data_IF_815647518286
#
_entry.id   IF_815647518286
#
_cell.length_a   1.000
_cell.length_b   1.000
_cell.length_c   1.000
_cell.angle_alpha   90.00
_cell.angle_beta   90.00
_cell.angle_gamma   90.00
#
_symmetry.space_group_name_H-M   'P 1'
#
loop_
_entity.id
_entity.type
_entity.pdbx_description
1 polymer ?
#
# COMPACT_ATOMS: atom_id res chain seq x y z
N UNK A 1 -64.07 -14.31 -21.24
CA UNK A 1 -64.26 -13.87 -22.71
C UNK A 1 -63.85 -12.98 -23.03
N UNK A 2 -62.70 -13.04 -23.81
CA UNK A 2 -62.50 -11.84 -24.43
C UNK A 2 -63.62 -12.00 -25.73
N UNK A 3 -63.84 -10.25 -26.77
CA UNK A 3 -63.04 -10.32 -27.69
C UNK A 3 -62.24 -8.53 -28.02
N UNK A 4 -61.09 -8.45 -28.13
CA UNK A 4 -60.80 -8.47 -29.61
C UNK A 4 -61.48 -7.48 -30.47
N UNK A 5 -60.36 -6.68 -31.43
CA UNK A 5 -60.21 -6.15 -32.57
C UNK A 5 -59.69 -4.21 -32.04
N UNK A 6 -59.03 -3.72 -32.69
CA UNK A 6 -58.45 -3.71 -33.81
C UNK A 6 -58.21 -2.24 -34.49
N UNK A 7 -57.18 -1.32 -35.20
CA UNK A 7 -57.02 -0.49 -36.25
C UNK A 7 -57.48 0.70 -35.96
N UNK A 8 -56.71 1.41 -36.25
CA UNK A 8 -56.36 2.23 -37.72
C UNK A 8 -54.86 2.88 -37.82
N UNK A 9 -53.93 2.68 -38.59
CA UNK A 9 -53.32 3.89 -39.19
C UNK A 9 -52.29 5.17 -39.05
N UNK A 10 -51.03 4.98 -39.73
CA UNK A 10 -50.08 5.85 -40.41
C UNK A 10 -49.77 7.03 -39.97
N UNK A 11 -48.60 7.94 -39.91
CA UNK A 11 -47.96 8.79 -40.55
C UNK A 11 -46.41 7.90 -40.61
N UNK A 12 -46.01 8.38 -42.15
CA UNK A 12 -44.36 8.47 -42.11
C UNK A 12 -44.20 9.54 -42.82
N UNK A 13 -43.34 10.62 -42.42
CA UNK A 13 -42.99 11.98 -43.05
C UNK A 13 -41.92 12.35 -42.17
N UNK A 14 -40.74 11.76 -43.79
CA UNK A 14 -39.24 13.04 -43.74
C UNK A 14 -38.84 14.35 -42.66
N UNK A 15 -37.89 14.27 -42.61
CA UNK A 15 -37.12 15.60 -43.11
C UNK A 15 -35.91 15.55 -42.97
N UNK A 16 -35.37 16.11 -44.05
CA UNK A 16 -33.91 15.95 -44.77
C UNK A 16 -33.24 17.02 -43.74
N UNK A 17 -32.04 16.70 -43.65
CA UNK A 17 -30.56 17.86 -43.44
C UNK A 17 -29.52 17.25 -43.92
N UNK A 18 -29.45 17.84 -45.36
CA UNK A 18 -28.13 17.56 -46.10
C UNK A 18 -26.68 18.43 -45.35
N UNK A 19 -25.89 17.86 -45.04
CA UNK A 19 -24.35 18.48 -44.71
C UNK A 19 -23.12 17.56 -45.32
N UNK A 20 -22.60 17.91 -45.98
CA UNK A 20 -21.03 17.95 -47.16
C UNK A 20 -20.68 16.86 -46.85
N UNK A 21 -19.92 16.38 -47.94
CA UNK A 21 -18.84 15.16 -47.92
C UNK A 21 -17.51 15.37 -47.86
N UNK A 22 -17.03 14.80 -46.92
CA UNK A 22 -15.57 14.70 -46.81
C UNK A 22 -14.83 13.27 -47.51
N UNK A 23 -13.83 13.48 -48.38
CA UNK A 23 -13.48 11.98 -49.01
C UNK A 23 -12.69 11.11 -47.78
N UNK A 24 -13.20 9.61 -48.50
CA UNK A 24 -12.43 8.45 -47.77
C UNK A 24 -10.26 8.81 -48.14
N UNK A 25 -9.92 8.97 -46.81
CA UNK A 25 -8.39 8.76 -47.09
C UNK A 25 -7.90 7.47 -47.25
N UNK A 26 -7.47 6.78 -47.85
CA UNK A 26 -7.14 5.47 -47.63
C UNK A 26 -6.18 5.31 -46.55
N UNK A 27 -6.43 4.00 -46.14
CA UNK A 27 -5.35 3.24 -45.03
C UNK A 27 -3.48 3.44 -45.81
N UNK A 28 -2.63 3.53 -45.02
CA UNK A 28 -1.16 3.75 -44.40
C UNK A 28 -0.77 3.19 -43.57
N UNK A 29 -0.33 2.05 -43.83
CA UNK A 29 0.54 1.19 -42.91
C UNK A 29 1.89 1.74 -42.28
N UNK A 30 2.01 2.25 -41.37
CA UNK A 30 3.63 2.84 -40.73
C UNK A 30 3.95 1.98 -39.93
N UNK A 31 5.11 0.89 -40.93
CA UNK A 31 5.61 0.11 -39.96
C UNK A 31 7.11 1.09 -39.11
N UNK A 32 7.14 1.52 -38.35
CA UNK A 32 7.64 2.43 -37.70
C UNK A 32 7.74 2.58 -36.16
N UNK A 33 9.01 1.47 -35.61
CA UNK A 33 8.92 1.91 -34.09
C UNK A 33 9.38 3.69 -33.27
N UNK A 34 8.20 3.80 -32.88
CA UNK A 34 8.48 5.16 -32.71
C UNK A 34 8.93 5.10 -31.17
N UNK A 35 10.45 5.23 -31.27
CA UNK A 35 11.53 5.22 -30.13
C UNK A 35 11.07 6.33 -29.25
N UNK A 36 10.34 5.81 -28.42
CA UNK A 36 9.88 6.16 -26.72
C UNK A 36 10.76 7.58 -26.26
N UNK A 37 10.43 8.73 -26.36
CA UNK A 37 11.54 9.55 -25.85
C UNK A 37 11.96 8.91 -24.35
N UNK A 38 12.98 8.76 -24.55
CA UNK A 38 13.87 8.75 -22.69
C UNK A 38 13.79 9.61 -22.33
N UNK A 39 12.69 9.42 -21.08
CA UNK A 39 12.17 10.36 -20.25
C UNK A 39 13.29 9.98 -19.46
N UNK A 40 14.07 11.26 -19.68
CA UNK A 40 15.14 11.66 -18.73
C UNK A 40 14.10 12.23 -17.31
N UNK A 41 14.47 11.44 -16.49
CA UNK A 41 13.48 12.27 -15.35
C UNK A 41 14.31 11.49 -13.97
N UNK A 42 15.50 12.12 -14.50
CA UNK A 42 16.68 12.22 -12.66
C UNK A 42 15.94 14.16 -12.61
N UNK A 43 14.46 13.85 -11.94
CA UNK A 43 14.41 15.08 -11.29
C UNK A 43 14.90 14.26 -10.06
N UNK A 44 15.45 15.16 -9.47
CA UNK A 44 16.47 15.00 -8.58
C UNK A 44 15.19 15.05 -7.76
N UNK A 45 14.87 14.02 -6.81
CA UNK A 45 13.69 13.83 -5.64
C UNK A 45 14.01 15.23 -4.92
N UNK A 46 13.17 16.47 -4.90
CA UNK A 46 13.05 17.34 -3.58
C UNK A 46 13.06 16.91 -2.44
N UNK A 47 14.11 16.63 -1.73
CA UNK A 47 14.44 15.82 -0.71
C UNK A 47 13.32 16.24 -0.01
N UNK A 48 12.30 15.71 0.50
CA UNK A 48 11.38 15.83 1.41
C UNK A 48 11.73 16.07 2.76
N UNK A 49 11.15 17.22 3.27
CA UNK A 49 11.77 17.65 4.57
C UNK A 49 11.65 16.39 5.40
N UNK A 50 12.56 15.35 5.61
CA UNK A 50 12.22 14.43 6.62
C UNK A 50 12.21 14.89 7.82
N UNK A 51 11.57 13.92 9.02
CA UNK A 51 11.13 14.51 9.95
C UNK A 51 11.68 13.38 10.68
N UNK A 52 12.40 14.03 12.49
CA UNK A 52 13.05 12.75 13.20
C UNK A 52 11.64 11.54 13.20
N UNK A 53 12.38 10.78 13.73
CA UNK A 53 10.99 9.76 13.94
C UNK A 53 10.98 10.50 15.52
N UNK A 54 9.49 9.96 16.03
CA UNK A 54 9.01 10.50 17.15
C UNK A 54 8.94 9.22 18.34
N UNK A 55 9.04 9.91 19.13
CA UNK A 55 9.20 8.80 20.25
C UNK A 55 7.72 8.32 20.55
N UNK A 56 7.16 7.43 21.61
CA UNK A 56 5.56 7.11 21.98
C UNK A 56 5.33 8.38 22.69
N UNK A 57 5.98 8.52 23.71
CA UNK A 57 5.96 9.69 24.66
C UNK A 57 5.40 10.87 23.94
N UNK A 58 5.98 11.12 23.01
CA UNK A 58 5.68 12.59 21.97
C UNK A 58 4.65 12.42 21.00
N UNK A 59 4.19 11.13 20.65
CA UNK A 59 2.96 10.80 19.87
C UNK A 59 1.97 10.96 21.14
N UNK A 60 2.23 11.15 22.42
CA UNK A 60 1.07 10.86 23.63
C UNK A 60 0.33 9.44 23.21
N UNK A 61 1.33 8.52 23.19
CA UNK A 61 0.99 6.58 23.19
C UNK A 61 1.58 6.22 24.60
N UNK A 62 0.49 5.37 24.81
CA UNK A 62 1.39 4.53 25.85
C UNK A 62 1.45 2.68 25.72
N UNK A 63 2.26 2.12 26.32
CA UNK A 63 2.82 1.14 26.25
C UNK A 63 2.08 0.03 27.34
N UNK A 64 1.82 -1.26 27.19
CA UNK A 64 1.28 -2.00 28.67
C UNK A 64 1.80 -3.92 27.38
N UNK A 65 2.37 -4.15 28.80
CA UNK A 65 2.60 -5.61 28.06
C UNK A 65 1.17 -6.31 28.12
N UNK A 66 1.52 -7.26 27.31
CA UNK A 66 0.05 -8.20 27.07
C UNK A 66 -0.17 -9.10 27.73
N UNK A 67 1.08 -10.09 28.38
CA UNK A 67 0.72 -11.56 29.65
C UNK A 67 0.92 -12.21 28.18
N UNK A 68 1.24 -12.14 27.03
CA UNK A 68 1.24 -13.13 26.11
C UNK A 68 2.85 -12.68 25.68
N UNK A 69 4.02 -13.32 26.26
CA UNK A 69 5.13 -12.98 25.99
C UNK A 69 6.00 -11.48 26.05
N UNK A 70 7.01 -11.75 25.07
CA UNK A 70 7.58 -10.51 24.57
C UNK A 70 6.70 -9.42 23.79
N UNK A 71 5.10 -9.52 23.79
CA UNK A 71 4.37 -8.86 23.04
C UNK A 71 3.67 -7.51 23.71
N UNK A 72 3.89 -6.24 23.33
CA UNK A 72 3.46 -5.13 23.90
C UNK A 72 2.19 -4.50 23.23
N UNK A 73 1.25 -3.86 24.06
CA UNK A 73 0.18 -3.43 23.29
C UNK A 73 0.47 -1.68 23.53
N UNK A 74 0.66 -0.87 22.82
CA UNK A 74 0.63 0.34 22.38
C UNK A 74 -0.55 1.36 22.33
N UNK A 75 -1.06 2.06 22.82
CA UNK A 75 -2.44 2.91 22.76
C UNK A 75 -2.21 4.28 22.43
N UNK A 76 -3.31 4.69 22.28
CA UNK A 76 -3.25 6.43 22.17
C UNK A 76 -4.87 6.53 22.45
N UNK A 77 -4.71 6.86 23.54
CA UNK A 77 -6.54 7.18 24.31
C UNK A 77 -7.28 6.08 24.23
N UNK A 78 -8.27 6.19 23.79
CA UNK A 78 -9.54 5.15 23.24
C UNK A 78 -9.40 5.11 21.53
N UNK A 79 -9.21 5.93 20.50
CA UNK A 79 -8.95 6.18 19.56
C UNK A 79 -8.10 5.04 18.78
N UNK A 80 -6.81 4.10 19.50
CA UNK A 80 -6.22 3.47 18.57
C UNK A 80 -5.51 2.61 19.54
N UNK A 81 -5.41 1.75 19.10
CA UNK A 81 -4.56 0.27 19.44
C UNK A 81 -3.99 -0.18 18.72
N UNK A 82 -2.50 -1.14 19.27
CA UNK A 82 -1.90 -1.63 18.11
C UNK A 82 -0.83 -2.50 19.33
N UNK A 83 -0.76 -4.05 18.50
CA UNK A 83 -0.08 -4.82 19.05
C UNK A 83 1.53 -4.76 18.25
N UNK A 84 2.86 -5.02 18.81
CA UNK A 84 4.24 -5.02 18.71
C UNK A 84 4.92 -5.70 19.29
N UNK A 85 6.18 -6.36 18.80
CA UNK A 85 7.66 -6.55 19.78
C UNK A 85 8.81 -6.28 18.83
N UNK A 86 10.20 -6.48 19.14
CA UNK A 86 11.23 -6.44 18.77
C UNK A 86 11.19 -7.80 19.11
N UNK A 87 12.32 -8.17 17.52
CA UNK A 87 13.75 -9.17 17.95
C UNK A 87 14.23 -9.13 16.91
N UNK A 88 15.97 -9.17 17.50
CA UNK A 88 16.62 -8.28 16.46
C UNK A 88 16.81 -7.31 15.62
N UNK A 89 16.67 -7.69 13.86
CA UNK A 89 16.39 -5.93 13.12
C UNK A 89 15.31 -6.11 13.03
N UNK A 90 14.28 -6.98 13.09
CA UNK A 90 12.66 -7.03 13.00
C UNK A 90 11.83 -6.14 14.08
N UNK A 91 11.11 -5.70 13.47
CA UNK A 91 9.42 -5.38 14.06
C UNK A 91 8.73 -5.69 13.80
N UNK A 92 8.20 -6.13 14.74
CA UNK A 92 6.93 -6.76 14.48
C UNK A 92 5.43 -6.21 14.63
N UNK A 93 4.07 -6.82 13.77
CA UNK A 93 2.93 -5.94 14.18
C UNK A 93 2.11 -6.93 14.08
N UNK A 94 1.30 -7.32 14.86
CA UNK A 94 -0.05 -7.73 14.66
C UNK A 94 -1.00 -6.73 14.21
N UNK A 95 -2.00 -6.47 14.90
CA UNK A 95 -2.91 -5.85 14.44
C UNK A 95 -2.77 -3.75 14.71
N UNK A 96 -3.52 -3.25 14.10
CA UNK A 96 -3.42 -1.68 14.69
C UNK A 96 -4.77 -1.28 13.69
N UNK A 97 -5.82 -0.43 15.03
CA UNK A 97 -7.10 -0.42 14.99
C UNK A 97 -7.36 1.22 14.94
N UNK A 98 -8.29 1.49 14.62
CA UNK A 98 -8.73 3.20 15.41
C UNK A 98 -9.89 2.79 15.09
N UNK A 99 -10.55 3.36 16.27
CA UNK A 99 -12.38 3.35 16.98
C UNK A 99 -12.65 4.48 15.94
N UNK A 100 -11.98 5.43 15.67
CA UNK A 100 -12.77 5.99 14.39
C UNK A 100 -11.36 6.76 13.59
N UNK A 101 -11.24 6.11 11.95
CA UNK A 101 -10.23 6.06 11.35
C UNK A 101 -10.80 7.47 10.54
N UNK A 102 -11.54 7.94 10.29
CA UNK A 102 -11.65 8.98 9.41
C UNK A 102 -11.45 10.27 10.72
N UNK A 103 -10.85 10.24 11.96
CA UNK A 103 -10.63 11.39 12.87
C UNK A 103 -9.64 10.69 13.25
N UNK A 104 -8.76 9.76 13.23
CA UNK A 104 -7.35 9.69 13.58
C UNK A 104 -6.62 10.80 14.10
N UNK A 105 -5.93 10.19 15.60
CA UNK A 105 -5.15 11.56 15.77
C UNK A 105 -3.42 11.08 15.80
N UNK A 106 -3.48 10.11 15.55
CA UNK A 106 -2.11 9.24 15.10
C UNK A 106 -1.98 8.17 14.49
N UNK A 107 -0.99 8.00 13.29
CA UNK A 107 -0.93 6.88 12.19
C UNK A 107 -0.08 6.05 12.90
N UNK A 108 -0.73 4.28 12.88
CA UNK A 108 -0.11 3.28 12.69
C UNK A 108 1.30 3.37 12.48
N UNK A 109 1.88 3.57 11.44
CA UNK A 109 3.19 3.57 11.23
C UNK A 109 3.86 4.40 11.94
N UNK A 110 3.56 5.79 11.99
CA UNK A 110 4.35 6.79 12.79
C UNK A 110 4.62 5.77 14.36
N UNK A 111 3.07 5.52 14.93
CA UNK A 111 3.48 4.51 16.30
C UNK A 111 4.44 3.37 15.54
N UNK A 112 4.28 2.75 14.92
CA UNK A 112 4.97 2.01 15.22
C UNK A 112 7.00 1.63 14.72
N UNK A 113 6.77 2.91 13.97
CA UNK A 113 8.75 3.30 14.00
C UNK A 113 8.89 3.99 15.37
N UNK A 114 7.98 4.73 16.01
CA UNK A 114 8.19 5.49 17.77
C UNK A 114 8.19 4.01 18.50
N UNK A 115 7.65 2.87 18.34
CA UNK A 115 8.07 1.76 18.86
C UNK A 115 9.41 0.70 18.93
N UNK A 116 9.86 1.11 17.63
CA UNK A 116 10.99 0.39 17.14
C UNK A 116 12.15 1.30 17.74
N UNK A 117 12.10 2.81 17.58
CA UNK A 117 12.65 3.41 18.28
C UNK A 117 13.23 3.73 19.82
N UNK A 118 12.12 3.34 20.57
CA UNK A 118 11.81 3.50 21.94
C UNK A 118 12.08 1.60 22.52
N UNK A 119 11.99 0.57 21.72
CA UNK A 119 12.12 -0.73 22.12
C UNK A 119 12.90 -1.51 21.50
N UNK A 120 13.61 -1.18 19.86
CA UNK A 120 14.82 -1.41 19.99
C UNK A 120 16.23 -1.11 20.69
N UNK A 121 17.48 -2.32 20.85
CA UNK A 121 18.80 -1.93 21.32
C UNK A 121 19.53 -2.06 20.33
N UNK A 122 18.55 -1.21 19.22
CA UNK A 122 19.86 -0.97 17.88
C UNK A 122 19.31 0.85 17.68
N UNK A 123 20.54 1.31 16.34
CA UNK A 123 20.03 2.20 15.81
C UNK A 123 18.91 2.15 15.16
N UNK A 124 18.50 3.44 14.90
CA UNK A 124 16.93 3.60 14.41
C UNK A 124 16.87 3.37 13.04
N UNK A 125 17.85 3.78 12.30
CA UNK A 125 18.41 3.43 11.53
C UNK A 125 18.91 1.75 10.87
N UNK A 126 18.86 1.33 11.77
CA UNK A 126 19.43 -0.04 11.66
C UNK A 126 18.12 -1.39 11.04
N UNK A 127 17.19 -0.84 11.24
CA UNK A 127 15.87 -1.39 11.15
C UNK A 127 15.96 -2.41 9.82
N UNK A 128 15.74 -3.47 9.60
CA UNK A 128 16.23 -4.38 8.09
C UNK A 128 14.26 -5.17 7.80
N UNK A 129 13.55 -5.14 8.88
CA UNK A 129 12.43 -5.64 8.55
C UNK A 129 11.08 -5.49 9.53
N UNK A 130 10.31 -5.40 8.76
CA UNK A 130 8.38 -5.03 9.10
C UNK A 130 7.68 -5.84 8.97
N UNK A 131 7.56 -6.87 9.83
CA UNK A 131 6.66 -8.08 9.57
C UNK A 131 5.10 -7.64 10.42
N UNK A 132 4.26 -7.87 9.37
CA UNK A 132 2.95 -8.03 9.46
C UNK A 132 2.18 -9.46 10.14
N UNK A 133 2.55 -9.49 11.26
CA UNK A 133 1.62 -11.02 11.90
C UNK A 133 0.17 -10.91 12.12
N UNK A 134 -0.38 -11.81 11.93
CA UNK A 134 -2.18 -12.66 12.11
C UNK A 134 -2.69 -11.64 11.04
N UNK A 135 -2.42 -12.09 9.89
CA UNK A 135 -2.71 -10.65 8.53
C UNK A 135 -4.24 -10.99 8.34
N UNK A 136 -4.90 -10.29 9.34
CA UNK A 136 -6.47 -10.21 8.44
C UNK A 136 -6.88 -9.46 7.55
N UNK A 137 -5.83 -8.30 6.86
CA UNK A 137 -6.18 -6.93 5.57
C UNK A 137 -6.81 -7.75 4.13
N UNK A 138 -7.58 -7.96 4.01
CA UNK A 138 -8.24 -8.41 2.86
C UNK A 138 -7.30 -7.83 1.67
N UNK A 139 -7.25 -6.17 1.67
CA UNK A 139 -6.40 -5.80 0.49
C UNK A 139 -5.15 -6.26 0.26
N UNK A 140 -4.47 -6.39 1.45
CA UNK A 140 -3.00 -6.76 1.66
C UNK A 140 -3.07 -8.17 0.97
N UNK A 141 -4.09 -9.02 1.72
CA UNK A 141 -4.38 -10.70 1.76
C UNK A 141 -4.35 -10.75 -0.17
N UNK A 142 -5.93 -9.94 -0.65
CA UNK A 142 -5.52 -9.52 -2.35
C UNK A 142 -4.69 -10.02 -3.20
N UNK A 143 -3.62 -8.70 -2.37
CA UNK A 143 -2.42 -8.27 -3.53
C UNK A 143 -1.52 -9.42 -3.71
N UNK A 144 -1.15 -10.05 -2.25
CA UNK A 144 -0.52 -11.26 -2.22
C UNK A 144 -0.96 -12.39 -2.99
N UNK A 145 -2.25 -12.62 -3.15
CA UNK A 145 -2.40 -13.87 -3.67
C UNK A 145 -2.51 -13.44 -5.58
N UNK A 146 -2.62 -12.39 -6.15
CA UNK A 146 -2.33 -11.32 -6.96
C UNK A 146 -0.65 -11.46 -7.93
N UNK A 147 -0.22 -11.74 -6.85
CA UNK A 147 1.39 -11.72 -7.35
C UNK A 147 1.61 -12.69 -7.08
N UNK A 148 1.63 -13.52 -6.44
CA UNK A 148 2.04 -14.70 -5.85
C UNK A 148 2.69 -16.07 -6.90
N UNK A 149 2.13 -15.89 -8.51
CA UNK A 149 2.51 -16.24 -9.28
C UNK A 149 3.85 -15.99 -10.27
N UNK A 150 4.47 -14.69 -9.33
CA UNK A 150 5.26 -13.86 -10.44
C UNK A 150 6.40 -12.90 -8.85
N UNK A 151 7.50 -12.87 -9.84
CA UNK A 151 8.48 -12.32 -8.98
C UNK A 151 9.42 -11.66 -9.64
N UNK A 152 8.91 -10.80 -10.10
CA UNK A 152 9.18 -9.66 -10.91
C UNK A 152 9.20 -8.04 -10.55
N UNK A 153 9.59 -7.47 -11.33
CA UNK A 153 9.15 -5.46 -10.66
C UNK A 153 7.74 -5.18 -10.85
N UNK A 154 6.63 -5.63 -11.61
CA UNK A 154 5.57 -5.65 -11.54
C UNK A 154 5.33 -6.05 -10.68
N UNK A 155 4.98 -7.28 -9.63
CA UNK A 155 4.79 -7.60 -9.11
C UNK A 155 5.03 -6.99 -7.57
N UNK A 156 6.54 -6.23 -7.61
CA UNK A 156 7.13 -5.48 -6.27
C UNK A 156 6.14 -4.19 -6.92
N UNK A 157 5.88 -3.58 -7.85
CA UNK A 157 5.24 -2.30 -7.92
C UNK A 157 3.49 -2.14 -7.65
N UNK A 158 3.53 -3.83 -8.07
CA UNK A 158 1.80 -3.97 -7.68
C UNK A 158 1.27 -3.84 -6.30
N UNK A 159 2.38 -4.76 -5.76
CA UNK A 159 1.90 -4.92 -3.64
C UNK A 159 2.24 -3.41 -3.42
N UNK A 160 3.29 -2.03 -3.70
CA UNK A 160 3.30 -1.36 -3.18
C UNK A 160 2.33 -0.38 -3.45
N UNK A 161 1.10 -0.65 -4.63
CA UNK A 161 0.22 0.50 -4.71
C UNK A 161 -1.01 -0.38 -4.31
N UNK A 162 -1.55 -1.61 -3.87
CA UNK A 162 -2.42 -2.38 -3.70
C UNK A 162 -2.54 -2.87 -2.06
N UNK A 163 -1.29 -2.88 -1.93
CA UNK A 163 -1.19 -3.74 -0.20
C UNK A 163 -1.19 -2.05 0.85
N UNK A 164 -1.75 -2.08 1.65
CA UNK A 164 -1.86 -0.63 2.50
C UNK A 164 -0.30 -0.54 3.18
N UNK A 165 0.13 -2.31 3.97
CA UNK A 165 1.37 -2.61 4.06
C UNK A 165 2.30 -1.96 3.90
N UNK A 166 2.62 -2.76 2.36
CA UNK A 166 3.58 -2.53 1.40
C UNK A 166 3.78 -0.51 0.84
N UNK A 167 2.40 -0.45 0.43
CA UNK A 167 2.19 0.89 0.67
C UNK A 167 2.40 2.00 1.78
N UNK A 168 2.35 1.51 2.62
CA UNK A 168 3.05 2.39 4.21
C UNK A 168 3.94 2.45 4.60
N UNK A 169 4.81 1.07 4.25
CA UNK A 169 6.27 1.00 4.48
C UNK A 169 7.12 1.61 3.16
N UNK A 170 6.68 1.17 2.22
CA UNK A 170 8.00 2.28 1.63
C UNK A 170 7.51 3.85 1.54
N UNK A 171 7.30 4.47 2.14
CA UNK A 171 6.92 6.07 2.58
C UNK A 171 8.37 5.98 3.59
N UNK A 172 8.48 4.97 4.49
CA UNK A 172 9.10 5.16 5.62
C UNK A 172 10.57 6.11 5.32
N UNK A 173 11.39 5.81 4.56
CA UNK A 173 12.54 6.18 3.75
C UNK A 173 12.62 7.78 3.52
N UNK A 174 11.11 7.93 3.08
CA UNK A 174 10.98 9.29 2.60
C UNK A 174 10.28 10.23 3.13
N UNK A 175 10.13 9.63 4.65
CA UNK A 175 9.72 10.82 5.50
C UNK A 175 10.24 10.77 6.94
N UNK A 176 11.27 10.00 7.57
CA UNK A 176 11.96 9.82 8.38
C UNK A 176 13.53 9.86 7.71
N UNK A 177 14.26 10.81 8.78
CA UNK A 177 15.39 11.35 8.59
C UNK A 177 16.56 9.41 9.02
N UNK A 178 16.04 9.26 10.00
CA UNK A 178 17.28 7.97 10.29
C UNK A 178 16.87 7.19 8.97
N UNK A 179 15.83 6.89 8.66
CA UNK A 179 15.95 5.90 7.38
C UNK A 179 15.76 6.24 5.61
N UNK A 180 16.96 7.62 5.86
CA UNK A 180 17.03 8.01 4.63
C UNK A 180 18.36 7.45 4.24
N UNK A 181 18.73 6.51 4.11
CA UNK A 181 19.88 5.42 3.51
C UNK A 181 19.12 4.08 3.35
N UNK A 182 17.93 4.27 3.80
CA UNK A 182 17.10 2.47 3.52
C UNK A 182 16.50 2.61 2.21
N UNK A 183 15.95 1.53 1.64
CA UNK A 183 15.08 1.70 0.49
C UNK A 183 14.56 -0.27 0.62
N UNK A 184 13.13 0.17 0.78
CA UNK A 184 12.53 -1.44 0.52
C UNK A 184 13.22 -2.48 -0.69
N UNK A 185 13.61 -3.22 -0.23
CA UNK A 185 14.54 -4.59 -1.27
C UNK A 185 13.17 -5.31 -1.87
N UNK A 186 13.02 -5.81 -1.27
CA UNK A 186 12.01 -7.04 -1.49
C UNK A 186 10.66 -7.28 -0.32
N UNK A 187 9.21 -7.87 -0.70
CA UNK A 187 8.44 -7.90 -0.04
C UNK A 187 8.39 -9.46 -0.06
N UNK A 188 7.83 -10.46 1.38
CA UNK A 188 7.97 -11.82 1.44
C UNK A 188 6.84 -12.15 2.22
N UNK A 189 6.09 -12.99 1.86
CA UNK A 189 4.99 -13.74 3.31
C UNK A 189 4.79 -14.94 2.94
N UNK A 190 3.67 -15.47 3.91
CA UNK A 190 3.19 -16.72 4.19
C UNK A 190 3.52 -17.05 3.18
N UNK A 191 3.72 -18.19 2.80
CA UNK A 191 2.97 -19.84 2.27
C UNK A 191 2.06 -20.08 2.62
N UNK A 192 0.55 -19.72 2.30
CA UNK A 192 -0.91 -19.79 2.51
C UNK A 192 -1.17 -21.19 2.88
N UNK A 193 -0.81 -22.10 3.56
CA UNK A 193 -1.50 -23.18 4.21
C UNK A 193 -2.17 -23.09 5.02
N UNK A 194 -3.40 -22.77 4.73
CA UNK A 194 -4.57 -23.38 5.44
C UNK A 194 -5.17 -22.46 6.61
N UNK A 195 -4.12 -21.92 7.42
CA UNK A 195 -4.50 -21.36 8.83
C UNK A 195 -4.50 -19.51 8.80
N UNK A 196 -5.07 -18.72 8.74
CA UNK A 196 -5.38 -17.71 8.70
C UNK A 196 -4.77 -16.83 9.74
N UNK A 197 -4.35 -17.58 10.90
CA UNK A 197 -3.63 -17.41 12.36
C UNK A 197 -2.42 -17.06 11.77
N UNK A 198 -1.56 -17.92 11.10
CA UNK A 198 -0.10 -18.11 10.77
C UNK A 198 0.08 -16.82 9.38
N UNK A 199 -0.53 -16.45 8.49
CA UNK A 199 -0.99 -15.78 7.70
C UNK A 199 0.50 -14.37 7.85
N UNK A 200 1.47 -13.97 7.39
CA UNK A 200 2.47 -12.99 7.65
C UNK A 200 2.42 -11.77 6.09
N UNK A 201 2.80 -10.85 5.87
CA UNK A 201 3.50 -10.28 5.27
C UNK A 201 4.70 -9.39 5.59
N UNK A 202 6.20 -9.38 4.98
CA UNK A 202 7.25 -8.96 5.61
C UNK A 202 7.40 -7.70 4.63
N UNK A 203 8.07 -6.82 4.87
CA UNK A 203 8.76 -5.88 4.23
C UNK A 203 10.08 -5.56 4.48
N UNK A 204 11.08 -6.40 3.57
CA UNK A 204 12.76 -6.25 3.71
C UNK A 204 13.18 -4.57 3.32
N UNK A 205 14.27 -4.23 4.17
CA UNK A 205 15.09 -2.84 3.98
C UNK A 205 16.39 -3.19 3.34
N UNK A 206 16.72 -2.36 2.78
CA UNK A 206 18.42 -2.95 2.21
C UNK A 206 18.85 -1.22 2.89
N UNK A 207 20.07 -1.06 2.86
CA UNK A 207 20.89 0.07 2.62
C UNK A 207 21.29 0.58 1.70
N UNK A 208 21.56 1.56 1.13
CA UNK A 208 22.30 1.88 0.20
C UNK A 208 24.03 2.01 0.03
N UNK A 209 24.22 1.56 1.54
CA UNK A 209 25.83 1.66 1.54
C UNK A 209 26.43 0.55 2.15
N UNK A 210 25.76 -0.47 1.91
CA UNK A 210 25.87 -2.40 1.51
C UNK A 210 26.13 -2.54 0.18
#
# INVERSE_FOLDING_TARGET
MAPYKQSLFTLLCLFFSVSLQGPLQPSRKDDGYQKLPAVAATSGLVARDRRPVPSLAQLGCDVQATGNGDWMEVGHGSDFVMQARVNGDTVYRKYAEHTNPGRRLVRARDVLMAFWKDYSNDAVGSLRHIEYQDMANKDTLRAIAYVQPWNDVAAFDYLKQKSPHASGSSKIPDEFQEFDRLYVSSFDWSDGDDDMDESWFRVNFRSYDE
#
